data_IF_326586761162
#
_entry.id   IF_326586761162
#
_cell.length_a   1.000
_cell.length_b   1.000
_cell.length_c   1.000
_cell.angle_alpha   90.00
_cell.angle_beta   90.00
_cell.angle_gamma   90.00
#
_symmetry.space_group_name_H-M   'P 1'
#
loop_
_entity.id
_entity.type
_entity.pdbx_description
1 polymer ?
#
# COMPACT_ATOMS: atom_id res chain seq x y z
N UNK A 1 2.78 -18.72 6.22
CA UNK A 1 2.84 -17.28 6.02
C UNK A 1 3.80 -17.40 4.74
N UNK A 2 3.21 -16.91 3.18
CA UNK A 2 3.95 -16.46 2.49
C UNK A 2 4.97 -15.01 2.61
N UNK A 3 6.42 -15.09 1.34
CA UNK A 3 6.86 -13.92 1.66
C UNK A 3 7.28 -13.49 1.05
N UNK A 4 7.89 -12.35 0.56
CA UNK A 4 8.39 -11.58 -1.03
C UNK A 4 9.64 -11.32 0.00
N UNK A 5 10.85 -10.97 -0.94
CA UNK A 5 11.97 -10.23 -0.43
C UNK A 5 12.20 -9.41 -2.05
N UNK A 6 12.03 -7.90 -1.37
CA UNK A 6 12.36 -6.77 -1.95
C UNK A 6 13.50 -5.97 -1.48
N UNK A 7 14.85 -5.80 -2.62
CA UNK A 7 15.85 -4.55 -1.84
C UNK A 7 16.25 -5.52 -0.40
N UNK A 8 16.34 -6.82 -0.07
CA UNK A 8 16.52 -7.39 0.80
C UNK A 8 15.20 -7.26 2.26
N UNK A 9 14.51 -6.64 1.69
CA UNK A 9 13.23 -6.46 2.72
C UNK A 9 12.53 -7.67 2.86
N UNK A 10 11.88 -8.58 3.42
CA UNK A 10 11.86 -9.53 3.93
C UNK A 10 9.81 -9.26 3.96
N UNK A 11 9.19 -9.25 3.15
CA UNK A 11 7.55 -8.51 3.47
C UNK A 11 6.73 -9.91 3.44
N UNK A 12 6.02 -10.06 4.74
CA UNK A 12 5.21 -11.32 4.81
C UNK A 12 5.34 -12.06 5.99
N UNK A 13 7.00 -11.97 6.37
CA UNK A 13 7.16 -12.65 7.55
C UNK A 13 8.03 -12.30 9.19
N UNK A 14 7.32 -12.37 10.45
CA UNK A 14 8.37 -11.75 11.36
C UNK A 14 6.77 -10.30 11.09
N UNK A 15 7.16 -9.44 12.12
CA UNK A 15 6.82 -7.89 12.43
C UNK A 15 6.62 -7.36 10.86
N UNK A 16 4.87 -6.90 10.80
CA UNK A 16 4.51 -5.74 9.49
C UNK A 16 5.56 -4.86 9.13
N UNK A 17 5.81 -4.55 7.80
CA UNK A 17 6.45 -3.41 7.69
C UNK A 17 5.87 -2.57 7.61
N UNK A 18 6.34 -1.23 7.94
CA UNK A 18 5.88 -0.21 8.49
C UNK A 18 6.08 1.12 6.97
N UNK A 19 4.99 1.60 6.58
CA UNK A 19 4.78 2.15 5.61
C UNK A 19 4.46 3.80 5.95
N UNK A 20 5.45 4.55 5.54
CA UNK A 20 5.59 6.02 5.99
C UNK A 20 5.21 6.88 4.08
N UNK A 21 3.17 7.55 4.02
CA UNK A 21 2.80 8.36 3.00
C UNK A 21 3.37 9.49 2.95
N UNK A 22 3.61 10.00 1.61
CA UNK A 22 4.40 11.48 1.00
C UNK A 22 2.75 12.28 0.99
N UNK A 23 2.41 13.19 1.03
CA UNK A 23 0.68 13.63 0.60
C UNK A 23 1.23 15.17 0.51
N UNK A 24 2.30 15.63 -0.27
CA UNK A 24 2.52 17.19 -0.34
C UNK A 24 2.62 17.00 -2.48
N UNK A 25 2.02 18.53 -2.65
CA UNK A 25 2.02 19.16 -3.80
C UNK A 25 2.73 19.62 -4.86
N UNK A 26 3.77 19.36 -4.19
CA UNK A 26 5.17 20.21 -5.14
C UNK A 26 6.50 19.46 -5.28
N UNK A 27 7.17 19.21 -6.40
CA UNK A 27 7.89 18.49 -6.37
C UNK A 27 9.17 18.64 -4.88
N UNK A 28 9.56 19.56 -4.81
CA UNK A 28 10.29 20.47 -3.43
C UNK A 28 9.96 19.61 -2.38
N UNK A 29 8.85 19.59 -2.17
CA UNK A 29 7.94 19.56 -0.97
C UNK A 29 8.45 17.67 -0.71
N UNK A 30 7.70 17.38 -1.68
CA UNK A 30 8.04 15.29 -2.05
C UNK A 30 9.30 15.11 -1.72
N UNK A 31 9.93 15.87 -2.44
CA UNK A 31 12.39 15.51 -2.38
C UNK A 31 12.12 16.33 -0.85
N UNK A 32 11.92 16.93 -0.68
CA UNK A 32 12.13 17.18 0.91
C UNK A 32 11.27 16.40 2.76
N UNK A 33 10.29 16.21 1.82
CA UNK A 33 9.62 14.87 2.85
C UNK A 33 10.37 13.65 2.63
N UNK A 34 10.72 13.21 1.77
CA UNK A 34 11.51 11.82 1.35
C UNK A 34 12.54 11.63 1.98
N UNK A 35 13.47 13.23 2.33
CA UNK A 35 14.41 13.45 2.79
C UNK A 35 14.38 12.99 4.38
N UNK A 36 13.36 13.35 4.80
CA UNK A 36 12.91 13.58 6.48
C UNK A 36 12.30 12.20 7.02
N UNK A 37 11.58 11.60 5.64
CA UNK A 37 11.19 10.48 6.04
C UNK A 37 12.16 9.06 6.19
N UNK A 38 13.56 9.57 5.10
CA UNK A 38 14.30 8.45 5.06
C UNK A 38 15.38 7.84 6.71
N UNK A 39 15.28 8.79 7.09
CA UNK A 39 15.74 8.91 8.57
C UNK A 39 15.07 8.18 9.71
N UNK A 40 13.85 8.33 9.25
CA UNK A 40 12.93 7.20 10.15
C UNK A 40 13.09 5.51 10.11
N UNK A 41 12.33 5.53 11.29
CA UNK A 41 12.37 3.78 11.17
C UNK A 41 11.12 3.35 11.00
N UNK A 42 11.21 3.36 9.42
CA UNK A 42 9.80 2.78 8.23
C UNK A 42 10.72 1.76 7.28
N UNK A 43 10.14 0.77 7.24
CA UNK A 43 10.92 0.01 6.00
C UNK A 43 10.29 1.07 4.43
N UNK A 44 9.41 1.44 4.41
CA UNK A 44 8.60 1.37 2.99
C UNK A 44 8.20 3.46 3.21
N UNK A 45 8.40 3.98 2.37
CA UNK A 45 7.62 5.20 1.45
C UNK A 45 6.94 4.72 0.69
N UNK A 46 5.62 5.35 0.94
CA UNK A 46 4.75 6.05 -0.48
C UNK A 46 4.60 6.91 -0.87
N UNK A 47 5.01 7.23 -2.04
CA UNK A 47 4.72 7.88 -2.95
C UNK A 47 2.59 8.25 -3.14
N UNK A 48 2.49 9.15 -2.63
CA UNK A 48 0.89 9.24 -3.12
C UNK A 48 0.88 10.36 -4.11
N UNK A 49 1.31 9.92 -5.29
CA UNK A 49 1.31 10.62 -6.86
C UNK A 49 -0.19 11.54 -6.98
N UNK A 50 -1.41 11.00 -6.60
CA UNK A 50 -2.36 11.92 -6.53
C UNK A 50 -2.21 13.68 -6.05
N UNK A 51 -1.49 13.63 -5.06
CA UNK A 51 -1.82 14.72 -4.61
C UNK A 51 -0.15 15.41 -5.35
N UNK A 52 0.17 15.45 -6.02
CA UNK A 52 1.00 15.54 -6.49
C UNK A 52 0.67 16.90 -7.71
N UNK A 53 1.34 18.16 -7.74
CA UNK A 53 -0.07 19.23 -9.16
C UNK A 53 0.18 19.25 -10.35
N UNK A 54 1.20 18.18 -10.88
CA UNK A 54 1.93 18.30 -11.99
C UNK A 54 2.23 16.78 -12.69
N UNK A 55 0.94 16.11 -11.50
CA UNK A 55 0.95 14.41 -11.40
C UNK A 55 0.84 13.35 -12.89
N UNK A 56 0.34 14.18 -14.02
CA UNK A 56 -0.10 14.12 -15.19
C UNK A 56 1.22 14.54 -16.26
N UNK A 57 1.97 15.11 -15.93
CA UNK A 57 3.18 15.45 -16.95
C UNK A 57 4.32 13.84 -16.48
N UNK A 58 4.29 13.64 -17.40
CA UNK A 58 6.10 12.49 -17.73
C UNK A 58 6.76 13.29 -17.52
N UNK A 59 7.85 14.20 -17.72
CA UNK A 59 8.92 14.54 -17.53
C UNK A 59 8.90 15.10 -15.68
N UNK A 60 7.52 15.46 -15.41
CA UNK A 60 7.78 16.20 -13.83
C UNK A 60 7.57 14.79 -12.89
N UNK A 61 6.85 14.04 -13.86
CA UNK A 61 6.80 12.60 -12.54
C UNK A 61 8.38 11.43 -12.53
N UNK A 62 9.04 11.27 -14.11
CA UNK A 62 10.44 11.08 -13.83
C UNK A 62 11.28 11.81 -13.46
N UNK A 63 11.36 13.07 -12.85
CA UNK A 63 12.10 14.14 -12.46
C UNK A 63 11.95 13.53 -10.56
N UNK A 64 10.77 13.35 -10.21
CA UNK A 64 9.98 13.39 -8.97
C UNK A 64 10.57 12.10 -8.56
N UNK A 65 10.35 10.80 -9.58
CA UNK A 65 10.66 9.19 -8.98
C UNK A 65 12.29 8.98 -8.68
N UNK A 66 13.18 9.52 -9.78
CA UNK A 66 14.56 9.79 -9.31
C UNK A 66 14.72 10.16 -8.18
N UNK A 67 14.33 11.74 -8.21
CA UNK A 67 14.63 12.46 -6.66
C UNK A 67 14.33 11.52 -5.62
N UNK A 68 13.24 10.82 -5.10
CA UNK A 68 12.71 10.01 -4.52
C UNK A 68 13.64 8.79 -4.06
N UNK A 69 13.81 8.03 -5.54
CA UNK A 69 14.95 6.96 -5.21
C UNK A 69 16.35 7.71 -4.79
N UNK A 70 16.74 8.57 -5.11
CA UNK A 70 17.97 9.14 -4.54
C UNK A 70 17.97 9.62 -2.98
N UNK A 71 17.35 9.95 -3.04
CA UNK A 71 16.74 10.28 -1.23
C UNK A 71 16.49 9.01 -0.10
N UNK A 72 15.94 8.43 -1.06
CA UNK A 72 15.41 7.22 -0.26
C UNK A 72 16.51 6.07 0.24
N UNK A 73 17.48 5.88 -0.91
CA UNK A 73 18.52 5.08 -0.57
C UNK A 73 18.03 3.87 -0.75
N UNK A 74 18.41 2.56 0.17
CA UNK A 74 18.02 1.02 0.21
C UNK A 74 16.36 1.04 0.99
N UNK A 75 15.58 2.47 1.26
CA UNK A 75 14.58 1.85 1.92
C UNK A 75 13.15 1.92 0.42
N UNK A 76 12.13 1.21 0.55
CA UNK A 76 11.34 0.68 -0.54
C UNK A 76 10.92 2.14 -0.78
N UNK A 77 10.12 1.83 -2.01
CA UNK A 77 9.68 2.98 -2.63
C UNK A 77 8.21 2.39 -2.85
N UNK A 78 7.57 2.78 -2.32
CA UNK A 78 5.90 2.46 -2.78
C UNK A 78 5.48 3.41 -3.98
N UNK A 79 4.68 3.37 -4.93
CA UNK A 79 4.25 4.65 -5.88
C UNK A 79 2.71 3.88 -6.02
N UNK A 80 1.92 5.20 -5.31
CA UNK A 80 0.30 4.99 -5.22
C UNK A 80 -0.06 6.12 -6.23
N UNK A 81 -1.24 6.13 -7.01
CA UNK A 81 -1.92 7.07 -7.77
C UNK A 81 -3.44 6.65 -7.26
N UNK A 82 -3.83 6.95 -6.14
CA UNK A 82 -5.39 6.80 -5.69
C UNK A 82 -6.43 8.07 -6.18
N UNK A 83 -7.10 6.97 -7.30
CA UNK A 83 -8.00 7.38 -7.46
C UNK A 83 -9.39 7.92 -6.77
N UNK A 84 -10.11 9.27 -7.08
CA UNK A 84 -11.04 9.88 -6.42
C UNK A 84 -11.96 9.18 -6.39
N UNK A 85 -11.87 7.86 -6.91
CA UNK A 85 -13.43 6.70 -6.31
C UNK A 85 -12.80 5.84 -5.09
N UNK A 86 -11.81 5.64 -4.93
CA UNK A 86 -11.05 4.85 -3.91
C UNK A 86 -10.52 5.98 -2.74
N UNK A 87 -11.35 6.94 -2.70
CA UNK A 87 -10.56 8.45 -1.65
C UNK A 87 -9.36 8.94 -1.93
N UNK A 88 -9.03 8.90 -3.34
CA UNK A 88 -7.60 10.21 -3.44
C UNK A 88 -8.37 11.33 -3.77
N UNK A 89 -6.96 12.15 -4.48
CA UNK A 89 -7.48 13.48 -4.90
C UNK A 89 -8.05 13.26 -6.29
N UNK A 90 -7.25 12.96 -7.21
CA UNK A 90 -7.58 13.32 -8.75
C UNK A 90 -8.08 12.15 -9.29
N UNK A 91 -9.22 12.18 -10.12
CA UNK A 91 -9.85 10.97 -11.20
C UNK A 91 -8.61 10.89 -12.38
N UNK A 92 -8.18 9.94 -13.14
CA UNK A 92 -7.48 9.61 -14.47
C UNK A 92 -8.57 8.68 -15.48
N UNK A 93 -8.14 9.11 -16.34
CA UNK A 93 -8.54 8.26 -17.39
C UNK A 93 -8.19 6.79 -18.04
N UNK A 94 -9.30 5.52 -17.81
CA UNK A 94 -8.33 4.58 -17.99
C UNK A 94 -6.85 4.54 -18.64
N UNK A 95 -6.78 5.36 -19.93
CA UNK A 95 -5.37 5.50 -20.10
C UNK A 95 -4.60 6.20 -19.76
N UNK A 96 -4.55 7.59 -19.06
CA UNK A 96 -4.20 8.05 -18.15
C UNK A 96 -3.63 7.55 -16.84
N UNK A 97 -4.43 6.21 -16.20
CA UNK A 97 -4.18 5.39 -15.45
C UNK A 97 -2.64 4.35 -16.23
N UNK A 98 -2.89 3.29 -17.31
CA UNK A 98 -1.80 3.16 -17.65
C UNK A 98 -0.92 3.55 -18.07
N UNK A 99 -0.81 4.72 -18.82
CA UNK A 99 0.17 5.96 -19.09
C UNK A 99 1.29 6.40 -17.46
N UNK A 100 0.64 6.54 -16.91
CA UNK A 100 0.84 6.72 -15.24
C UNK A 100 1.40 5.33 -14.47
N UNK A 101 1.17 4.06 -14.78
CA UNK A 101 1.81 3.01 -14.35
C UNK A 101 2.74 2.84 -15.43
N UNK A 102 2.96 2.60 -16.73
CA UNK A 102 3.82 2.63 -17.70
C UNK A 102 5.09 3.82 -17.04
N UNK A 103 4.67 4.73 -16.98
CA UNK A 103 5.93 5.99 -16.14
C UNK A 103 6.62 5.06 -15.26
N UNK A 104 5.95 4.82 -14.02
CA UNK A 104 6.77 3.92 -13.00
C UNK A 104 7.26 3.25 -13.04
N UNK A 105 7.02 2.07 -14.20
CA UNK A 105 7.78 0.93 -14.48
C UNK A 105 8.94 1.33 -15.09
N UNK A 106 8.80 2.15 -16.29
CA UNK A 106 10.03 2.23 -17.13
C UNK A 106 11.38 3.47 -16.19
N UNK A 107 10.67 3.72 -15.22
CA UNK A 107 11.66 4.90 -14.49
C UNK A 107 12.74 3.74 -13.87
N UNK A 108 12.61 2.76 -13.42
CA UNK A 108 13.95 1.61 -12.57
C UNK A 108 13.71 2.40 -10.96
N UNK A 109 12.77 3.00 -10.50
CA UNK A 109 13.25 3.91 -9.21
C UNK A 109 12.32 3.27 -8.17
N UNK A 110 10.78 2.83 -8.90
CA UNK A 110 9.94 1.98 -7.85
C UNK A 110 10.21 0.36 -7.80
N UNK A 111 10.39 0.41 -6.09
CA UNK A 111 9.87 -1.16 -6.33
C UNK A 111 9.03 -1.97 -6.05
N UNK A 112 7.80 -0.76 -5.89
CA UNK A 112 6.01 -1.62 -5.62
C UNK A 112 5.58 -0.19 -6.04
N UNK A 113 4.33 -1.06 -7.30
CA UNK A 113 3.22 -0.07 -8.05
C UNK A 113 2.04 -0.01 -7.47
N UNK A 114 1.02 0.49 -7.04
CA UNK A 114 -0.55 0.46 -6.24
C UNK A 114 -1.20 0.38 -7.46
N UNK A 115 -1.60 -0.54 -7.89
CA UNK A 115 -2.87 -1.09 -9.06
C UNK A 115 -3.77 -1.19 -8.09
N UNK A 116 -5.18 -0.24 -8.31
CA UNK A 116 -6.51 -0.26 -7.89
C UNK A 116 -7.45 -1.42 -9.02
N UNK A 117 -7.59 -2.39 -7.83
CA UNK A 117 -8.51 -3.82 -8.48
C UNK A 117 -9.74 -3.19 -9.31
N UNK A 118 -10.43 -2.67 -8.57
CA UNK A 118 -12.14 -2.33 -9.88
C UNK A 118 -12.17 -1.54 -10.29
N UNK A 119 -11.65 -0.28 -10.54
CA UNK A 119 -11.20 0.92 -11.82
C UNK A 119 -10.75 0.12 -12.92
N UNK A 120 -10.12 -0.76 -12.54
CA UNK A 120 -9.14 -1.46 -13.77
C UNK A 120 -9.00 -3.00 -13.95
N UNK A 121 -10.15 -3.66 -13.68
CA UNK A 121 -10.21 -4.74 -13.41
C UNK A 121 -10.07 -5.54 -14.67
N UNK A 122 -10.67 -5.07 -15.96
CA UNK A 122 -10.25 -6.04 -17.36
C UNK A 122 -8.98 -5.54 -18.05
N UNK A 123 -7.95 -4.70 -17.41
CA UNK A 123 -6.76 -4.05 -17.60
C UNK A 123 -5.90 -4.65 -16.82
N UNK A 124 -5.93 -5.05 -16.02
CA UNK A 124 -5.24 -5.50 -14.72
C UNK A 124 -4.09 -6.43 -14.77
N UNK A 125 -4.05 -7.92 -15.07
CA UNK A 125 -3.42 -8.63 -16.09
C UNK A 125 -1.95 -8.07 -16.96
N UNK A 126 -2.59 -7.35 -17.67
CA UNK A 126 -2.03 -6.58 -18.49
C UNK A 126 -0.81 -5.38 -17.85
N UNK A 127 -1.20 -4.44 -16.71
CA UNK A 127 -0.87 -3.60 -16.01
C UNK A 127 -0.18 -4.60 -15.00
N UNK A 128 -0.43 -5.41 -14.32
CA UNK A 128 0.80 -6.42 -13.58
C UNK A 128 1.47 -7.17 -14.44
N UNK A 129 1.53 -7.55 -15.15
CA UNK A 129 2.76 -8.14 -16.27
C UNK A 129 3.59 -7.37 -16.89
N UNK A 130 3.31 -5.84 -17.22
CA UNK A 130 4.06 -5.01 -17.59
C UNK A 130 5.04 -4.62 -16.34
N UNK A 131 4.49 -4.22 -14.78
CA UNK A 131 5.55 -3.90 -13.96
C UNK A 131 6.50 -5.16 -13.49
N UNK A 132 5.98 -6.32 -13.86
CA UNK A 132 6.56 -7.30 -13.48
C UNK A 132 8.17 -7.84 -14.64
N UNK A 133 7.92 -7.14 -15.48
CA UNK A 133 8.54 -7.19 -16.50
C UNK A 133 9.93 -6.26 -16.63
N UNK A 134 9.07 -4.83 -15.51
CA UNK A 134 10.13 -3.74 -15.22
C UNK A 134 10.76 -4.11 -14.03
N UNK A 135 10.54 -5.61 -13.42
CA UNK A 135 10.93 -6.08 -11.81
C UNK A 135 10.69 -4.99 -10.75
N UNK A 136 9.15 -4.13 -11.20
CA UNK A 136 8.29 -3.74 -10.15
C UNK A 136 7.05 -4.95 -9.62
N UNK A 137 7.51 -5.11 -8.34
CA UNK A 137 6.19 -5.61 -7.71
C UNK A 137 5.35 -4.83 -7.19
N UNK A 138 3.52 -5.81 -7.40
CA UNK A 138 2.38 -5.05 -7.41
C UNK A 138 1.46 -4.85 -5.83
N UNK A 139 1.68 -4.48 -5.39
CA UNK A 139 0.47 -4.19 -4.67
C UNK A 139 -1.49 -3.68 -5.46
N UNK A 140 -1.76 -4.81 -5.61
CA UNK A 140 -3.59 -4.75 -6.11
C UNK A 140 -4.31 -4.31 -4.84
N UNK A 141 -4.90 -2.68 -4.80
CA UNK A 141 -5.83 -2.55 -3.93
C UNK A 141 -7.29 -2.22 -3.94
N UNK A 142 -7.52 -2.42 -2.95
CA UNK A 142 -9.70 -2.32 -3.03
C UNK A 142 -9.75 -1.25 -1.95
N UNK A 143 -10.38 -0.14 -1.87
CA UNK A 143 -10.64 0.78 -0.59
C UNK A 143 -12.13 0.63 -0.59
N UNK A 144 -13.07 0.33 0.74
CA UNK A 144 -14.14 0.87 0.75
C UNK A 144 -14.38 2.05 2.44
N UNK A 145 -14.75 2.82 2.03
CA UNK A 145 -14.82 4.45 2.61
C UNK A 145 -16.16 4.06 3.39
N UNK A 146 -16.67 2.99 3.19
CA UNK A 146 -18.51 3.43 3.69
C UNK A 146 -18.51 2.15 4.75
N UNK A 147 -18.23 1.22 4.05
CA UNK A 147 -18.71 -0.15 5.24
C UNK A 147 -17.50 -1.48 5.10
N UNK A 148 -17.57 -2.26 5.84
CA UNK A 148 -17.10 -3.56 5.60
C UNK A 148 -17.61 -4.62 5.25
N UNK A 149 -17.33 -5.28 4.00
CA UNK A 149 -17.71 -6.21 3.45
C UNK A 149 -18.07 -7.33 3.91
N UNK A 150 -18.62 -8.77 3.80
CA UNK A 150 -18.62 -9.74 4.55
C UNK A 150 -17.20 -10.57 4.75
N UNK A 151 -16.85 -11.22 5.50
CA UNK A 151 -15.86 -11.92 5.14
C UNK A 151 -15.53 -12.70 4.00
N UNK A 152 -16.46 -13.39 3.39
CA UNK A 152 -16.79 -14.59 2.15
C UNK A 152 -16.64 -13.39 1.31
N UNK A 153 -16.78 -12.51 1.17
CA UNK A 153 -16.52 -10.99 -0.05
C UNK A 153 -14.97 -10.64 0.39
N UNK A 154 -14.54 -10.13 1.10
CA UNK A 154 -13.08 -9.91 1.74
C UNK A 154 -12.16 -11.13 0.86
N UNK A 155 -12.38 -12.42 1.14
CA UNK A 155 -11.79 -13.01 1.19
C UNK A 155 -11.98 -13.44 -0.22
N UNK A 156 -12.70 -12.86 -1.08
CA UNK A 156 -13.29 -13.38 -2.38
C UNK A 156 -12.36 -12.17 -3.57
N UNK A 157 -12.41 -11.02 -2.74
CA UNK A 157 -11.41 -9.93 -3.30
C UNK A 157 -10.12 -10.37 -3.37
N UNK A 158 -9.83 -10.46 -2.26
CA UNK A 158 -8.12 -10.88 -1.91
C UNK A 158 -7.71 -11.80 -2.89
N UNK A 159 -8.23 -13.16 -2.89
CA UNK A 159 -7.35 -14.27 -3.54
C UNK A 159 -7.84 -14.17 -4.97
N UNK A 160 -9.28 -13.37 -5.77
CA UNK A 160 -9.01 -12.38 -6.84
C UNK A 160 -7.87 -11.66 -7.55
N UNK A 161 -7.40 -10.98 -6.57
CA UNK A 161 -6.20 -10.25 -6.16
C UNK A 161 -4.70 -11.18 -6.97
N UNK A 162 -5.07 -11.98 -5.74
CA UNK A 162 -4.08 -13.17 -6.20
C UNK A 162 -3.94 -13.94 -7.35
N UNK A 163 -5.02 -14.13 -7.92
CA UNK A 163 -5.10 -14.81 -9.18
C UNK A 163 -4.93 -14.25 -10.33
N UNK A 164 -5.12 -12.82 -10.18
CA UNK A 164 -4.60 -11.81 -11.21
C UNK A 164 -3.48 -11.45 -11.31
N UNK A 165 -2.34 -12.10 -10.54
CA UNK A 165 -0.84 -12.10 -10.69
C UNK A 165 -0.15 -10.98 -9.50
N UNK A 166 -1.39 -10.36 -8.71
CA UNK A 166 -0.88 -9.29 -7.56
C UNK A 166 0.54 -10.07 -6.70
N UNK A 167 1.45 -9.33 -6.31
CA UNK A 167 2.34 -9.71 -5.13
C UNK A 167 1.89 -9.53 -3.62
N UNK A 168 1.06 -8.45 -3.61
CA UNK A 168 0.67 -8.14 -2.68
C UNK A 168 -0.87 -7.50 -2.30
N UNK A 169 -1.64 -8.39 -2.42
CA UNK A 169 -3.50 -8.17 -1.83
C UNK A 169 -3.46 -7.06 -1.04
N UNK A 170 -4.29 -6.15 -1.22
CA UNK A 170 -4.89 -5.11 -0.42
C UNK A 170 -6.10 -4.79 0.14
N UNK A 171 -6.65 -4.55 0.87
CA UNK A 171 -7.37 -4.24 1.52
C UNK A 171 -7.79 -3.26 2.17
N UNK A 172 -8.47 -2.12 2.40
CA UNK A 172 -8.76 -1.10 3.31
C UNK A 172 -10.28 -1.21 3.67
N UNK A 173 -11.18 -1.17 4.66
CA UNK A 173 -12.62 -1.26 4.68
C UNK A 173 -12.70 -0.67 5.88
N UNK A 174 -14.25 0.52 5.86
CA UNK A 174 -14.27 1.36 6.34
C UNK A 174 -15.59 0.05 7.86
N UNK A 175 -14.93 0.19 9.13
CA UNK A 175 -16.03 -0.46 9.80
C UNK A 175 -16.90 0.83 10.48
N UNK A 176 -17.97 0.29 10.76
CA UNK A 176 -19.59 0.67 11.10
C UNK A 176 -19.64 0.17 12.82
N UNK A 177 -19.02 -0.96 13.36
CA UNK A 177 -19.32 -1.61 14.39
C UNK A 177 -17.68 -2.31 14.88
N UNK A 178 -17.34 -3.11 15.88
CA UNK A 178 -16.74 -3.76 16.69
C UNK A 178 -16.50 -4.64 16.01
N UNK A 179 -17.70 -5.55 15.69
CA UNK A 179 -17.95 -6.42 14.65
C UNK A 179 -17.16 -6.45 13.58
N UNK A 180 -17.75 -5.51 12.79
CA UNK A 180 -16.82 -5.27 11.31
C UNK A 180 -14.85 -5.05 11.52
N UNK A 181 -14.68 -4.69 12.49
CA UNK A 181 -13.20 -4.84 12.92
C UNK A 181 -12.74 -6.49 12.85
N UNK A 182 -13.66 -7.24 13.37
CA UNK A 182 -13.43 -8.92 14.33
C UNK A 182 -13.55 -9.81 12.57
N UNK A 183 -14.73 -9.15 11.78
CA UNK A 183 -14.87 -9.65 9.91
C UNK A 183 -13.63 -9.27 9.44
N UNK A 184 -12.83 -8.10 9.04
CA UNK A 184 -11.74 -8.15 8.56
C UNK A 184 -10.38 -8.87 9.05
N UNK A 185 -10.32 -9.10 10.78
CA UNK A 185 -9.31 -9.40 11.20
C UNK A 185 -9.58 -11.16 10.76
N UNK A 186 -10.38 -11.77 10.37
CA UNK A 186 -11.04 -13.18 10.59
C UNK A 186 -10.79 -13.01 9.11
N UNK A 187 -11.04 -12.23 8.11
CA UNK A 187 -10.64 -12.28 6.57
C UNK A 187 -9.21 -12.62 6.52
N UNK A 188 -8.47 -11.88 7.14
CA UNK A 188 -7.15 -11.91 7.27
C UNK A 188 -6.56 -12.99 7.94
N UNK A 189 -6.68 -13.80 8.75
CA UNK A 189 -6.34 -14.74 9.36
C UNK A 189 -6.78 -15.99 8.17
N UNK A 190 -7.80 -16.28 7.68
CA UNK A 190 -8.35 -16.72 6.16
C UNK A 190 -7.41 -16.63 5.31
N UNK A 191 -6.85 -15.46 4.83
CA UNK A 191 -6.70 -15.42 3.74
C UNK A 191 -4.73 -16.14 4.16
N UNK A 192 -4.35 -15.99 5.30
CA UNK A 192 -2.87 -16.42 6.07
C UNK A 192 -2.98 -17.37 6.12
N UNK A 193 -3.89 -18.33 6.69
CA UNK A 193 -3.97 -19.94 6.62
C UNK A 193 -4.55 -20.73 5.49
N UNK A 194 -5.41 -20.24 4.85
CA UNK A 194 -5.95 -21.45 3.60
C UNK A 194 -5.45 -20.41 2.27
N UNK A 195 -5.54 -19.44 1.78
CA UNK A 195 -4.74 -18.92 0.61
C UNK A 195 -3.58 -18.28 0.75
N UNK A 196 -2.37 -18.99 0.95
CA UNK A 196 -0.99 -18.24 1.55
C UNK A 196 0.03 -18.04 0.37
N UNK A 197 -0.33 -18.02 -0.54
CA UNK A 197 -0.03 -17.98 -2.14
C UNK A 197 1.02 -16.63 -2.29
N UNK A 198 0.29 -15.53 -1.32
CA UNK A 198 0.58 -14.24 -1.65
C UNK A 198 0.69 -13.64 0.08
N UNK A 199 1.91 -12.70 0.24
CA UNK A 199 1.58 -12.22 1.74
C UNK A 199 0.51 -11.22 1.13
N UNK A 200 -0.75 -10.81 2.16
CA UNK A 200 -1.54 -9.76 2.23
C UNK A 200 -1.73 -8.58 2.85
N UNK A 201 -2.30 -7.04 2.39
CA UNK A 201 -2.13 -6.22 3.39
C UNK A 201 -3.42 -5.58 3.95
N UNK A 202 -4.15 -5.57 5.08
CA UNK A 202 -5.37 -5.65 5.03
C UNK A 202 -4.90 -4.58 6.31
N UNK A 203 -6.60 -3.69 6.26
CA UNK A 203 -6.69 -2.39 7.48
C UNK A 203 -8.02 -2.33 7.52
N UNK A 204 -8.53 -2.49 8.76
CA UNK A 204 -9.90 -1.40 9.29
C UNK A 204 -9.55 -0.23 9.28
N UNK A 205 -10.48 0.72 8.84
CA UNK A 205 -9.95 2.51 8.85
C UNK A 205 -10.72 3.24 10.42
N UNK A 206 -10.30 4.52 10.15
CA UNK A 206 -11.40 5.08 11.33
C UNK A 206 -11.14 4.70 12.85
N UNK A 207 -11.37 5.30 14.02
CA UNK A 207 -10.81 4.98 15.13
C UNK A 207 -11.11 3.63 15.75
N UNK A 208 -12.23 3.43 15.15
CA UNK A 208 -12.55 1.29 15.54
C UNK A 208 -11.51 0.44 15.30
N UNK A 209 -11.45 0.50 13.98
CA UNK A 209 -10.18 -0.26 13.19
C UNK A 209 -8.86 0.01 13.58
N UNK A 210 -8.03 1.34 14.66
CA UNK A 210 -6.96 1.24 14.62
C UNK A 210 -5.94 -0.13 15.25
N UNK A 211 -7.17 -1.22 16.02
CA UNK A 211 -6.37 -2.29 16.33
C UNK A 211 -5.97 -3.37 15.47
N UNK A 212 -6.43 -3.25 13.95
CA UNK A 212 -6.21 -4.00 13.01
C UNK A 212 -4.90 -3.56 12.40
N UNK A 213 -4.26 -2.59 12.51
CA UNK A 213 -2.67 -1.80 12.29
C UNK A 213 -1.54 -1.91 13.11
N UNK A 214 -2.01 -2.43 14.16
CA UNK A 214 -1.08 -3.03 15.24
C UNK A 214 -0.75 -4.05 15.65
N UNK A 215 -1.63 -5.40 14.76
CA UNK A 215 -1.99 -7.17 15.31
C UNK A 215 -1.43 -7.26 14.11
N UNK A 216 -1.09 -6.70 13.01
CA UNK A 216 -0.73 -7.19 11.59
C UNK A 216 -0.14 -8.87 11.57
N UNK A 217 0.94 -8.96 12.20
CA UNK A 217 2.02 -10.47 12.70
C UNK A 217 1.02 -11.48 13.36
N UNK A 218 -0.15 -11.29 13.92
CA UNK A 218 -0.89 -11.92 14.95
C UNK A 218 -1.98 -12.93 13.46
N UNK A 219 -2.28 -11.87 12.95
CA UNK A 219 -3.97 -11.89 11.91
C UNK A 219 -2.96 -12.56 10.46
N UNK A 220 -1.89 -12.13 10.53
CA UNK A 220 -1.34 -12.71 8.81
C UNK A 220 -1.03 -10.77 8.00
N UNK A 221 -1.31 -9.89 8.17
CA UNK A 221 -1.07 -8.70 7.49
C UNK A 221 0.26 -8.21 7.63
N UNK A 222 0.32 -8.16 6.28
CA UNK A 222 1.93 -8.15 5.86
C UNK A 222 2.74 -6.83 6.34
N UNK A 223 2.33 -5.56 6.33
CA UNK A 223 2.30 -4.48 6.06
C UNK A 223 1.04 -3.04 7.19
N UNK A 224 1.92 -2.25 7.59
CA UNK A 224 0.61 -1.18 8.12
C UNK A 224 1.47 -0.10 7.66
N UNK A 225 0.75 1.20 7.66
CA UNK A 225 0.29 2.34 7.44
C UNK A 225 0.40 3.61 9.12
N UNK A 226 1.67 3.75 8.74
CA UNK A 226 1.94 4.95 10.47
C UNK A 226 1.82 6.20 10.01
N UNK A 227 1.79 7.07 10.59
CA UNK A 227 1.31 8.42 10.46
C UNK A 227 2.65 9.56 10.87
N UNK A 228 3.75 9.80 9.71
CA UNK A 228 4.74 10.69 10.09
C UNK A 228 4.64 11.86 10.70
N UNK A 229 3.44 12.37 10.98
CA UNK A 229 3.27 14.01 11.61
C UNK A 229 1.92 14.07 10.74
N UNK A 230 1.22 13.68 9.43
CA UNK A 230 0.24 14.39 9.02
C UNK A 230 -0.21 12.61 8.75
N UNK A 231 -1.40 12.29 9.12
CA UNK A 231 -2.44 11.22 8.39
C UNK A 231 -2.65 11.61 6.48
N UNK A 232 -2.75 10.41 5.94
CA UNK A 232 -2.64 9.88 4.53
C UNK A 232 -4.36 9.16 4.58
N UNK A 233 -4.90 8.83 5.49
CA UNK A 233 -6.15 7.94 5.55
C UNK A 233 -6.65 7.70 7.23
N UNK A 234 -8.17 7.96 7.80
CA UNK A 234 -8.74 7.95 9.22
C UNK A 234 -7.89 6.70 9.48
N UNK A 235 -7.64 7.05 10.99
CA UNK A 235 -7.07 5.91 11.93
C UNK A 235 -5.67 5.76 11.80
N UNK A 236 -5.19 6.19 11.24
CA UNK A 236 -3.64 5.97 11.29
C UNK A 236 -2.61 6.74 12.19
N UNK A 237 -1.81 5.92 12.88
CA UNK A 237 -1.12 5.95 14.47
C UNK A 237 0.00 6.20 14.11
N UNK A 238 1.24 6.91 15.10
CA UNK A 238 1.76 7.79 15.17
C UNK A 238 3.10 7.20 15.39
N UNK A 239 3.78 7.39 13.99
CA UNK A 239 5.16 6.37 13.68
C UNK A 239 5.50 5.56 15.50
N UNK A 240 5.81 6.35 16.30
CA UNK A 240 6.37 5.54 17.45
C UNK A 240 5.83 4.40 18.13
N UNK A 241 4.51 4.84 17.91
CA UNK A 241 3.59 4.33 19.22
C UNK A 241 3.43 3.11 18.01
N UNK A 242 3.12 2.44 16.69
CA UNK A 242 3.71 1.72 16.11
C UNK A 242 4.50 1.01 15.80
N UNK A 243 5.98 1.57 16.26
CA UNK A 243 6.59 0.92 16.32
C UNK A 243 6.78 0.27 17.88
N UNK A 244 6.40 1.10 18.62
CA UNK A 244 6.53 -0.20 20.07
C UNK A 244 5.46 -0.96 20.28
N UNK A 245 4.48 -1.08 19.72
CA UNK A 245 3.39 -1.62 19.97
C UNK A 245 3.74 -3.01 18.79
N UNK A 246 4.33 -3.08 17.91
CA UNK A 246 4.83 -4.03 16.78
C UNK A 246 5.65 -4.78 17.50
N UNK A 247 6.76 -4.13 18.23
CA UNK A 247 7.92 -4.58 19.00
C UNK A 247 7.61 -5.05 19.91
N UNK A 248 6.58 -4.64 20.46
CA UNK A 248 6.10 -5.60 22.00
C UNK A 248 5.04 -6.88 21.76
N UNK A 249 4.58 -7.01 20.49
CA UNK A 249 3.82 -7.88 19.60
C UNK A 249 3.92 -9.21 18.89
N UNK A 250 5.83 -8.77 19.35
CA UNK A 250 6.16 -9.77 18.21
C UNK A 250 6.21 -11.94 18.36
N UNK A 251 5.63 -12.12 17.46
CA UNK A 251 5.64 -13.75 18.26
C UNK A 251 7.28 -14.42 18.25
N UNK A 252 7.28 -15.14 18.93
CA UNK A 252 8.81 -15.58 18.85
C UNK A 252 9.30 -16.43 18.08
#
# INVERSE_FOLDING_TARGET
>A
MSSITIRGCCIGAGRPKVILPIVTRTEDDILREARRLSALKADCIEWRADWFSDALDAAARKRVLSGLRAALGEKLLLVTFRTKAEGGEASLTPQQYADFCGTVCVSGCADLLDIEFFPNREGLPALIGQAHKAGVAVVCSSHDFHKTPSRTEMVTRLTAMQQAGADLPKLAVMPNSPSDVLELLAATAEMAEQHPETPVITMSMGALGVVSRLCGETFGSAMTFANPGQASAPGQVALDVVNEVLDSLRLE
#
